data_IF_016789919578
#
_entry.id   IF_016789919578
#
_cell.length_a   1.000
_cell.length_b   1.000
_cell.length_c   1.000
_cell.angle_alpha   90.00
_cell.angle_beta   90.00
_cell.angle_gamma   90.00
#
_symmetry.space_group_name_H-M   'P 1'
#
loop_
_entity.id
_entity.type
_entity.pdbx_description
1 polymer ?
#
# COMPACT_ATOMS: atom_id res chain seq x y z
N UNK A 1 4.77 13.11 24.54
CA UNK A 1 3.55 13.05 23.52
C UNK A 1 3.55 14.53 23.46
N UNK A 2 3.72 15.04 21.70
CA UNK A 2 3.47 16.19 21.74
C UNK A 2 1.79 16.41 20.58
N UNK A 3 1.37 17.37 20.63
CA UNK A 3 -0.48 17.67 19.66
C UNK A 3 0.12 17.18 18.85
N UNK A 4 0.81 17.37 18.14
CA UNK A 4 0.90 16.80 16.32
C UNK A 4 1.11 15.46 16.49
N UNK A 5 2.03 14.61 17.21
CA UNK A 5 2.30 13.44 17.29
C UNK A 5 0.06 12.59 17.44
N UNK A 6 -0.35 13.14 18.68
CA UNK A 6 -1.71 12.77 18.76
C UNK A 6 -2.39 12.66 17.67
N UNK A 7 -2.54 14.02 16.65
CA UNK A 7 -3.28 14.23 15.76
C UNK A 7 -2.66 13.02 14.70
N UNK A 8 -1.30 13.14 14.65
CA UNK A 8 -1.12 11.81 13.84
C UNK A 8 -1.28 10.51 14.27
N UNK A 9 -1.50 9.96 15.46
CA UNK A 9 -1.39 8.57 15.39
C UNK A 9 -3.21 7.96 15.46
N UNK A 10 -3.73 9.29 15.64
CA UNK A 10 -5.64 9.77 15.52
C UNK A 10 -6.25 9.15 13.84
N UNK A 11 -5.18 9.46 13.26
CA UNK A 11 -5.51 10.15 11.93
C UNK A 11 -4.65 8.43 11.33
N UNK A 12 -3.57 8.43 11.22
CA UNK A 12 -2.95 6.90 11.03
C UNK A 12 -3.63 5.57 11.26
N UNK A 13 -3.81 5.54 12.71
CA UNK A 13 -5.10 4.23 12.86
C UNK A 13 -6.11 4.15 12.50
N UNK A 14 -6.66 5.23 11.35
CA UNK A 14 -8.21 5.30 10.60
C UNK A 14 -7.83 4.88 9.18
N UNK A 15 -6.62 4.25 8.94
CA UNK A 15 -5.95 3.27 7.75
C UNK A 15 -5.75 2.02 8.10
N UNK A 16 -5.88 1.49 9.22
CA UNK A 16 -5.90 0.22 9.74
C UNK A 16 -6.78 -0.72 9.82
N UNK A 17 -6.69 -1.88 9.49
CA UNK A 17 -8.26 -2.93 9.71
C UNK A 17 -8.83 -3.07 11.37
N UNK A 18 -9.90 -3.59 11.71
CA UNK A 18 -10.38 -2.95 12.60
C UNK A 18 -9.70 -3.99 13.96
N UNK A 19 -9.06 -5.58 13.55
CA UNK A 19 -8.75 -6.37 14.49
C UNK A 19 -6.95 -5.74 14.24
N UNK A 20 -6.21 -4.97 13.62
CA UNK A 20 -4.75 -5.05 12.79
C UNK A 20 -4.55 -3.58 13.54
N UNK A 21 -5.27 -3.22 14.48
CA UNK A 21 -4.61 -1.44 14.93
C UNK A 21 -3.22 -1.59 15.43
N UNK A 22 -2.69 -0.54 15.16
CA UNK A 22 -1.07 -0.43 15.37
C UNK A 22 -1.01 -0.23 17.21
N UNK A 23 -0.33 -1.12 17.14
CA UNK A 23 0.20 -0.97 19.01
C UNK A 23 0.65 0.99 19.05
N UNK A 24 1.04 1.10 20.71
CA UNK A 24 1.41 2.68 21.01
C UNK A 24 2.75 2.60 20.71
N UNK A 25 3.25 1.75 20.96
CA UNK A 25 5.21 1.47 20.23
C UNK A 25 4.92 1.50 18.78
N UNK A 26 4.44 0.90 18.15
CA UNK A 26 4.39 1.13 16.74
C UNK A 26 4.04 2.60 16.06
N UNK A 27 3.09 3.39 16.70
CA UNK A 27 2.72 4.45 16.36
C UNK A 27 3.77 5.51 16.79
N UNK A 28 4.38 5.28 17.74
CA UNK A 28 5.63 5.93 17.81
C UNK A 28 6.64 5.56 17.36
N UNK A 29 6.86 4.39 16.91
CA UNK A 29 8.05 4.39 15.63
C UNK A 29 8.03 4.87 14.19
N UNK A 30 6.35 5.00 13.91
CA UNK A 30 5.85 5.36 12.68
C UNK A 30 6.13 6.87 12.70
N UNK A 31 5.68 7.67 14.11
CA UNK A 31 5.93 8.99 14.30
C UNK A 31 8.02 9.51 14.11
N UNK A 32 8.20 8.61 14.84
CA UNK A 32 9.86 9.26 14.17
C UNK A 32 10.32 8.91 13.44
N UNK A 33 9.96 7.83 12.75
CA UNK A 33 10.41 7.91 10.99
C UNK A 33 9.58 8.74 10.17
N UNK A 34 8.72 8.97 10.39
CA UNK A 34 7.73 9.83 9.69
C UNK A 34 8.69 11.66 9.97
N UNK A 35 9.07 12.07 11.18
CA UNK A 35 9.90 13.20 11.68
C UNK A 35 11.39 13.31 11.38
N UNK A 36 12.10 12.37 11.14
CA UNK A 36 13.75 12.13 10.93
C UNK A 36 13.85 12.93 10.05
N UNK A 37 15.06 13.43 10.57
CA UNK A 37 15.40 14.77 9.97
C UNK A 37 14.28 15.92 8.90
N UNK A 38 12.85 15.94 9.86
CA UNK A 38 11.92 17.15 9.41
C UNK A 38 10.89 16.66 8.09
N UNK A 39 10.93 14.80 8.00
CA UNK A 39 10.74 14.88 7.03
C UNK A 39 8.95 14.99 6.99
N UNK A 40 8.06 15.08 7.60
CA UNK A 40 7.43 15.50 7.98
C UNK A 40 6.70 16.64 7.19
N UNK A 41 7.75 17.91 6.74
CA UNK A 41 7.41 18.70 6.60
C UNK A 41 7.22 18.78 4.52
N UNK A 42 7.69 17.61 4.70
CA UNK A 42 7.49 16.88 2.98
C UNK A 42 6.87 16.40 2.43
N UNK A 43 5.89 16.26 3.16
CA UNK A 43 4.57 15.49 2.98
C UNK A 43 3.87 16.36 1.42
N UNK A 44 3.79 16.91 1.97
CA UNK A 44 2.81 18.26 0.85
C UNK A 44 3.48 18.37 -0.61
N UNK A 45 4.78 17.97 -0.60
CA UNK A 45 5.46 17.86 -1.69
C UNK A 45 5.23 16.36 -2.19
N UNK A 46 5.42 15.84 -1.50
CA UNK A 46 4.57 14.11 -1.80
C UNK A 46 3.48 13.85 -2.40
N UNK A 47 2.78 14.45 -1.76
CA UNK A 47 1.41 14.29 -2.28
C UNK A 47 0.86 14.71 -3.26
N UNK A 48 1.85 15.18 -4.11
CA UNK A 48 1.85 15.71 -5.40
C UNK A 48 1.14 15.19 -6.64
N UNK A 49 2.20 13.52 -6.42
CA UNK A 49 1.39 12.37 -6.56
C UNK A 49 0.02 11.68 -7.45
N UNK A 50 -0.88 12.96 -6.58
CA UNK A 50 -2.23 12.83 -7.02
C UNK A 50 -2.37 13.15 -8.55
N UNK A 51 -1.78 14.79 -8.37
CA UNK A 51 -1.88 15.16 -9.54
C UNK A 51 -1.06 14.66 -10.72
N UNK A 52 -0.11 14.22 -10.57
CA UNK A 52 0.88 12.88 -11.86
C UNK A 52 0.23 12.03 -11.86
N UNK A 53 -0.98 11.18 -11.36
CA UNK A 53 -1.25 9.91 -11.28
C UNK A 53 -2.25 10.24 -12.90
N UNK A 54 -3.10 11.16 -12.43
CA UNK A 54 -4.12 12.29 -13.29
C UNK A 54 -3.86 12.29 -14.42
N UNK A 55 -2.77 12.88 -14.89
CA UNK A 55 -1.79 13.89 -15.88
C UNK A 55 -1.16 12.61 -16.48
N UNK A 56 -0.44 11.81 -15.80
CA UNK A 56 -0.11 10.46 -16.35
C UNK A 56 -0.74 8.75 -16.43
N UNK A 57 -2.22 9.14 -16.17
CA UNK A 57 -3.04 7.69 -15.86
C UNK A 57 -2.69 7.14 -17.22
N UNK A 58 -2.61 7.46 -18.13
CA UNK A 58 -2.28 6.69 -19.88
C UNK A 58 -0.81 5.69 -19.55
N UNK A 59 0.04 6.74 -19.49
CA UNK A 59 1.11 6.00 -19.68
C UNK A 59 1.15 5.01 -18.47
N UNK A 60 1.05 5.30 -17.19
CA UNK A 60 0.82 4.78 -15.84
C UNK A 60 0.45 3.40 -15.65
N UNK A 61 -1.24 3.33 -16.13
CA UNK A 61 -1.82 2.26 -16.47
C UNK A 61 -1.43 1.23 -17.52
N UNK A 62 -1.12 2.23 -18.70
CA UNK A 62 -0.56 1.59 -20.09
C UNK A 62 0.51 0.27 -19.71
N UNK A 63 1.70 0.88 -18.88
CA UNK A 63 2.79 0.22 -18.03
C UNK A 63 2.25 -1.13 -17.55
N UNK A 64 1.50 -1.10 -16.93
CA UNK A 64 0.36 -2.02 -15.82
C UNK A 64 -0.02 -2.78 -16.86
N UNK A 65 -0.69 -2.57 -18.00
CA UNK A 65 -1.89 -3.52 -18.84
C UNK A 65 -0.90 -3.76 -19.65
N UNK A 66 0.70 -3.58 -19.96
CA UNK A 66 1.49 -4.19 -21.18
C UNK A 66 2.90 -4.62 -20.14
N UNK A 67 2.28 -5.12 -19.07
CA UNK A 67 3.43 -5.58 -18.37
C UNK A 67 4.17 -6.69 -19.27
N UNK A 68 5.15 -7.27 -19.05
CA UNK A 68 5.99 -8.62 -19.30
C UNK A 68 6.58 -9.47 -18.29
N UNK A 69 6.45 -8.82 -16.86
CA UNK A 69 6.42 -9.46 -16.07
C UNK A 69 5.73 -10.30 -15.29
N UNK A 70 5.11 -11.22 -14.11
CA UNK A 70 4.55 -11.28 -13.31
C UNK A 70 3.99 -10.45 -12.30
N UNK A 71 2.79 -9.94 -12.24
CA UNK A 71 2.36 -8.67 -11.63
C UNK A 71 1.19 -9.18 -10.98
N UNK A 72 0.56 -9.28 -9.63
CA UNK A 72 0.06 -9.49 -8.60
C UNK A 72 -0.01 -8.01 -7.77
N UNK A 73 -1.39 -7.91 -7.63
CA UNK A 73 -1.90 -6.84 -6.10
C UNK A 73 -2.14 -7.29 -5.19
N UNK A 74 -1.72 -7.53 -4.16
CA UNK A 74 -1.58 -7.50 -2.73
C UNK A 74 -2.51 -6.64 -2.03
N UNK A 75 -3.93 -6.55 -1.13
CA UNK A 75 -4.64 -5.52 -0.96
C UNK A 75 -4.66 -6.00 0.52
N UNK A 76 -5.29 -5.06 1.31
CA UNK A 76 -6.11 -4.95 2.19
C UNK A 76 -7.90 -4.22 1.53
N UNK A 77 -8.53 -5.13 1.83
CA UNK A 77 -10.22 -4.56 1.35
C UNK A 77 -10.53 -3.66 2.17
N UNK A 78 -10.61 -3.35 3.45
CA UNK A 78 -10.61 -2.81 4.48
C UNK A 78 -10.08 -1.00 4.42
N UNK A 79 -9.17 -1.07 3.87
CA UNK A 79 -8.81 0.13 3.50
C UNK A 79 -9.41 1.39 3.15
N UNK A 80 -9.67 2.06 3.92
CA UNK A 80 -10.77 2.82 3.13
C UNK A 80 -9.97 4.31 2.15
N UNK A 81 -9.47 4.10 1.75
CA UNK A 81 -8.42 4.71 0.92
C UNK A 81 -8.50 4.33 -0.51
N UNK A 82 -8.23 2.77 -0.37
CA UNK A 82 -7.86 2.15 -1.12
C UNK A 82 -7.91 0.60 -1.38
N UNK A 83 -9.01 0.30 -0.44
CA UNK A 83 -9.61 -1.09 -0.22
C UNK A 83 -9.74 -1.71 -1.57
N UNK A 84 -11.29 -2.46 -1.50
CA UNK A 84 -11.96 -3.60 -2.51
C UNK A 84 -11.96 -2.66 -3.55
N UNK A 85 -12.51 -1.52 -4.07
CA UNK A 85 -12.98 -0.65 -4.64
C UNK A 85 -11.48 -0.53 -5.80
N UNK A 86 -10.16 -0.95 -5.09
CA UNK A 86 -8.77 -0.75 -6.03
C UNK A 86 -9.10 -2.14 -6.74
N UNK A 87 -9.10 -3.62 -5.78
CA UNK A 87 -9.14 -4.85 -6.46
C UNK A 87 -9.94 -5.11 -7.45
N UNK A 88 -11.55 -4.39 -7.77
CA UNK A 88 -12.56 -4.42 -8.67
C UNK A 88 -12.01 -3.73 -9.58
N UNK A 89 -11.03 -2.53 -9.85
CA UNK A 89 -11.08 -1.91 -10.84
C UNK A 89 -9.99 -2.36 -11.70
N UNK A 90 -8.73 -2.98 -10.69
CA UNK A 90 -7.82 -3.81 -11.57
C UNK A 90 -8.55 -4.87 -12.29
N UNK A 91 -9.31 -5.50 -11.39
CA UNK A 91 -9.36 -6.79 -12.63
C UNK A 91 -10.20 -6.05 -13.67
N UNK A 92 -11.16 -4.85 -14.17
CA UNK A 92 -11.57 -4.15 -14.95
C UNK A 92 -10.52 -3.90 -16.28
N UNK A 93 -9.44 -3.29 -15.00
CA UNK A 93 -8.50 -2.87 -16.71
C UNK A 93 -7.23 -3.65 -16.70
N UNK A 94 -7.10 -4.69 -16.36
CA UNK A 94 -5.38 -5.05 -16.18
C UNK A 94 -5.71 -6.83 -17.29
N UNK A 95 -5.59 -6.86 -18.26
CA UNK A 95 -5.85 -8.35 -18.87
C UNK A 95 -6.04 -9.55 -18.33
N UNK A 96 -4.95 -9.92 -17.70
CA UNK A 96 -4.76 -11.50 -16.59
C UNK A 96 -4.29 -10.59 -15.01
N UNK A 97 -5.42 -10.58 -14.35
CA UNK A 97 -5.46 -9.71 -13.20
C UNK A 97 -5.05 -10.69 -12.39
N UNK A 98 -4.01 -11.05 -11.75
CA UNK A 98 -3.69 -11.30 -10.14
C UNK A 98 -4.00 -10.54 -9.12
N UNK A 99 -4.92 -10.81 -8.52
CA UNK A 99 -5.11 -10.27 -7.13
C UNK A 99 -5.30 -11.16 -5.76
N UNK A 100 -4.55 -10.61 -5.03
CA UNK A 100 -4.84 -11.33 -3.75
C UNK A 100 -5.56 -10.41 -2.56
N UNK A 101 -6.26 -11.01 -1.87
CA UNK A 101 -7.54 -9.58 -1.11
C UNK A 101 -6.83 -10.27 0.52
N UNK A 102 -6.36 -10.03 1.59
CA UNK A 102 -6.22 -10.10 2.63
C UNK A 102 -7.88 -9.44 3.52
N UNK A 103 -8.19 -9.97 4.09
CA UNK A 103 -9.50 -9.79 4.95
C UNK A 103 -9.59 -9.53 6.11
N UNK A 104 -10.17 -8.45 6.64
CA UNK A 104 -9.84 -7.93 7.78
C UNK A 104 -8.14 -6.58 7.79
N UNK A 105 -7.52 -6.62 6.47
CA UNK A 105 -6.73 -6.05 6.61
C UNK A 105 -6.68 -4.42 5.77
N UNK A 106 -6.45 -3.51 6.19
CA UNK A 106 -6.22 -2.21 6.33
C UNK A 106 -5.17 -1.67 5.05
N UNK A 107 -5.02 -0.94 5.27
CA UNK A 107 -3.95 -0.14 4.22
C UNK A 107 -2.48 -0.26 3.61
N UNK A 108 -1.74 -1.09 5.05
CA UNK A 108 -0.78 -1.00 4.51
C UNK A 108 -0.62 -2.22 5.29
N UNK A 109 -0.98 -3.94 4.46
CA UNK A 109 -1.11 -4.83 4.56
C UNK A 109 0.25 -5.80 4.88
N UNK A 110 1.48 -5.37 4.51
CA UNK A 110 2.83 -5.88 4.72
C UNK A 110 3.14 -5.56 6.61
N UNK A 111 2.42 -4.28 7.36
CA UNK A 111 2.54 -4.03 8.29
C UNK A 111 1.29 -4.94 9.31
N UNK A 112 0.53 -4.80 8.86
CA UNK A 112 -0.83 -5.74 9.38
C UNK A 112 -0.94 -6.75 9.03
N UNK A 113 -0.59 -7.90 8.14
CA UNK A 113 -0.84 -8.67 8.21
C UNK A 113 0.52 -9.53 6.99
N UNK A 114 1.71 -9.85 7.93
CA UNK A 114 2.85 -9.87 6.79
C UNK A 114 2.67 -11.41 6.48
N UNK A 115 2.22 -12.40 7.23
CA UNK A 115 2.79 -13.81 7.31
C UNK A 115 0.99 -13.97 6.06
N UNK A 116 0.11 -13.08 5.63
CA UNK A 116 -0.42 -13.13 4.49
C UNK A 116 0.01 -12.51 3.49
N UNK A 117 0.58 -11.67 3.37
CA UNK A 117 1.37 -11.33 2.44
C UNK A 117 2.69 -11.74 1.64
N UNK A 118 3.29 -12.88 2.90
CA UNK A 118 4.57 -13.71 2.52
C UNK A 118 3.89 -14.63 1.63
N UNK A 119 2.48 -15.37 1.93
CA UNK A 119 1.70 -16.23 1.49
C UNK A 119 1.32 -15.92 0.33
N UNK A 120 0.76 -14.91 0.21
CA UNK A 120 0.48 -13.95 -1.36
C UNK A 120 1.60 -13.44 -2.46
N UNK A 121 3.11 -13.46 -1.78
CA UNK A 121 4.11 -13.42 -2.75
C UNK A 121 4.89 -14.12 -3.26
N UNK A 122 4.69 -15.13 -2.21
CA UNK A 122 6.31 -16.35 -2.11
C UNK A 122 5.57 -17.28 -3.64
N UNK A 123 4.52 -17.55 -4.18
CA UNK A 123 4.27 -17.94 -5.70
C UNK A 123 4.70 -17.05 -6.38
N UNK A 124 4.42 -15.67 -6.49
CA UNK A 124 5.08 -15.03 -7.42
C UNK A 124 6.72 -15.18 -7.70
N UNK A 125 7.51 -15.19 -6.76
CA UNK A 125 8.63 -14.95 -7.23
C UNK A 125 8.83 -16.69 -7.49
N UNK A 126 8.63 -17.68 -7.23
CA UNK A 126 8.93 -19.04 -7.82
C UNK A 126 8.85 -18.77 -9.56
N UNK A 127 7.76 -17.65 -9.77
CA UNK A 127 7.01 -17.33 -11.16
C UNK A 127 8.01 -16.30 -12.16
N UNK A 128 8.98 -16.17 -11.23
CA UNK A 128 9.95 -15.00 -11.72
C UNK A 128 11.12 -15.73 -12.76
N UNK A 129 11.42 -15.33 -13.67
CA UNK A 129 12.41 -15.62 -14.49
C UNK A 129 13.48 -15.71 -14.01
N UNK A 130 14.59 -16.57 -13.87
CA UNK A 130 16.02 -16.49 -13.29
C UNK A 130 16.45 -14.73 -13.94
N UNK A 131 16.93 -13.86 -12.93
CA UNK A 131 17.78 -12.97 -13.06
C UNK A 131 18.92 -13.39 -14.04
N UNK A 132 19.36 -12.33 -15.38
CA UNK A 132 20.10 -12.44 -16.01
C UNK A 132 21.38 -12.33 -15.37
N UNK A 133 22.27 -13.10 -15.49
CA UNK A 133 23.83 -12.88 -14.49
C UNK A 133 24.60 -12.16 -15.22
#
# INVERSE_FOLDING_TARGET
MSLIQRTFNRGFSRVFGPATQASPAALDAFWSLLTLHHGHRQLHRLIRYIDDRIQHRGRWMGALQNARCPLRLINGPEDPVSGAHRVARCRELVPRPDTVRLPGIGHDPQMEGPDGVWAALTPLFDALPALPQ
#
